data_IF_419459608767
#
_entry.id   IF_419459608767
#
_cell.length_a   1.000
_cell.length_b   1.000
_cell.length_c   1.000
_cell.angle_alpha   90.00
_cell.angle_beta   90.00
_cell.angle_gamma   90.00
#
_symmetry.space_group_name_H-M   'P 1'
#
loop_
_entity.id
_entity.type
_entity.pdbx_description
1 polymer ?
#
# COMPACT_ATOMS: atom_id res chain seq x y z
N UNK A 1 -13.07 -19.17 -24.20
CA UNK A 1 -12.19 -17.94 -24.28
C UNK A 1 -12.69 -16.96 -25.16
N UNK A 2 -11.99 -15.76 -24.83
CA UNK A 2 -12.87 -14.67 -26.17
C UNK A 2 -11.59 -14.95 -27.21
N UNK A 3 -12.30 -15.75 -28.56
CA UNK A 3 -11.88 -15.18 -29.55
C UNK A 3 -10.94 -14.14 -30.12
N UNK A 4 -9.20 -14.39 -30.72
CA UNK A 4 -8.26 -13.77 -30.86
C UNK A 4 -9.09 -12.28 -31.21
N UNK A 5 -9.13 -11.28 -30.70
CA UNK A 5 -9.53 -9.92 -31.86
C UNK A 5 -9.99 -9.06 -30.93
N UNK A 6 -11.18 -9.99 -29.53
CA UNK A 6 -12.08 -9.09 -28.61
C UNK A 6 -11.53 -8.26 -27.65
N UNK A 7 -11.44 -6.92 -27.93
CA UNK A 7 -11.09 -6.22 -26.02
C UNK A 7 -11.68 -6.89 -25.00
N UNK A 8 -10.87 -7.28 -23.96
CA UNK A 8 -11.13 -7.26 -22.55
C UNK A 8 -12.63 -6.44 -21.80
N UNK A 9 -13.58 -6.98 -22.01
CA UNK A 9 -14.91 -6.44 -21.89
C UNK A 9 -14.78 -6.07 -20.19
N UNK A 10 -15.02 -4.43 -19.65
CA UNK A 10 -15.28 -4.22 -18.13
C UNK A 10 -15.49 -5.10 -17.38
N UNK A 11 -16.60 -5.43 -18.19
CA UNK A 11 -17.52 -6.73 -17.10
C UNK A 11 -16.63 -8.38 -16.80
N UNK A 12 -15.29 -8.19 -17.71
CA UNK A 12 -14.35 -9.27 -17.39
C UNK A 12 -13.80 -9.17 -16.44
N UNK A 13 -13.03 -7.46 -16.55
CA UNK A 13 -11.90 -7.13 -15.96
C UNK A 13 -12.22 -7.12 -14.04
N UNK A 14 -13.77 -6.76 -14.25
CA UNK A 14 -14.37 -6.11 -12.70
C UNK A 14 -14.03 -7.53 -11.91
N UNK A 15 -15.00 -8.85 -12.54
CA UNK A 15 -14.43 -9.86 -12.01
C UNK A 15 -13.67 -10.36 -11.43
N UNK A 16 -12.36 -10.42 -12.57
CA UNK A 16 -11.28 -10.70 -12.10
C UNK A 16 -10.35 -9.73 -11.31
N UNK A 17 -10.61 -8.41 -10.63
CA UNK A 17 -10.13 -7.38 -9.98
C UNK A 17 -10.74 -7.77 -8.48
N UNK A 18 -11.89 -8.40 -9.20
CA UNK A 18 -13.05 -8.36 -7.00
C UNK A 18 -12.15 -9.83 -7.18
N UNK A 19 -11.93 -10.86 -7.68
CA UNK A 19 -11.80 -12.00 -7.49
C UNK A 19 -9.63 -12.22 -6.72
N UNK A 20 -9.25 -10.99 -7.63
CA UNK A 20 -8.01 -11.32 -7.23
C UNK A 20 -7.67 -10.56 -5.96
N UNK A 21 -8.35 -9.38 -5.68
CA UNK A 21 -8.82 -8.95 -4.03
C UNK A 21 -8.96 -9.98 -3.03
N UNK A 22 -9.87 -10.81 -2.92
CA UNK A 22 -10.31 -12.09 -2.22
C UNK A 22 -9.10 -12.70 -2.40
N UNK A 23 -8.31 -13.30 -3.07
CA UNK A 23 -7.00 -13.96 -3.17
C UNK A 23 -5.60 -13.64 -2.81
N UNK A 24 -5.26 -12.30 -2.64
CA UNK A 24 -4.22 -11.95 -3.17
C UNK A 24 -3.40 -12.37 -1.63
N UNK A 25 -2.75 -13.30 -1.35
CA UNK A 25 -1.80 -13.62 -0.31
C UNK A 25 -0.90 -13.62 -0.40
N UNK A 26 0.27 -13.45 0.40
CA UNK A 26 1.96 -13.45 -0.21
C UNK A 26 2.36 -12.24 -0.03
N UNK A 27 1.91 -11.36 0.29
CA UNK A 27 2.78 -9.72 0.42
C UNK A 27 2.77 -9.33 -1.07
N UNK A 28 3.60 -8.53 -1.32
CA UNK A 28 4.22 -7.18 -2.48
C UNK A 28 4.22 -8.58 -3.57
N UNK A 29 5.60 -9.18 -3.62
CA UNK A 29 6.05 -10.46 -4.61
C UNK A 29 5.27 -11.46 -4.87
N UNK A 30 4.82 -11.61 -3.90
CA UNK A 30 3.02 -12.87 -4.46
C UNK A 30 1.66 -12.15 -5.53
N UNK A 31 1.62 -11.27 -4.89
CA UNK A 31 0.36 -10.49 -5.56
C UNK A 31 1.11 -10.14 -6.90
N UNK A 32 2.15 -9.62 -6.99
CA UNK A 32 2.63 -9.29 -8.64
C UNK A 32 3.02 -10.76 -9.30
N UNK A 33 3.51 -11.77 -8.40
CA UNK A 33 3.92 -12.89 -9.36
C UNK A 33 2.32 -13.61 -9.83
N UNK A 34 1.00 -13.42 -8.51
CA UNK A 34 -0.12 -13.83 -9.13
C UNK A 34 -0.70 -12.96 -10.58
N UNK A 35 -0.65 -11.80 -10.35
CA UNK A 35 -0.61 -10.88 -11.25
C UNK A 35 -0.21 -10.92 -12.41
N UNK A 36 0.90 -11.71 -12.50
CA UNK A 36 1.86 -11.35 -13.68
C UNK A 36 1.38 -12.64 -14.21
N UNK A 37 0.89 -13.59 -13.55
CA UNK A 37 0.86 -15.21 -14.00
C UNK A 37 -0.56 -15.09 -14.65
N UNK A 38 -1.49 -14.84 -14.06
CA UNK A 38 -3.12 -14.64 -14.52
C UNK A 38 -3.05 -13.46 -15.58
N UNK A 39 -2.15 -12.62 -16.01
CA UNK A 39 -2.65 -11.06 -16.94
C UNK A 39 -1.21 -11.42 -17.83
N UNK A 40 -0.08 -11.79 -17.66
CA UNK A 40 0.53 -12.49 -19.06
C UNK A 40 0.46 -13.78 -19.32
N UNK A 41 0.72 -14.34 -18.42
CA UNK A 41 0.94 -16.08 -18.62
C UNK A 41 -0.43 -16.92 -19.31
N UNK A 42 -1.39 -16.56 -17.95
CA UNK A 42 -2.89 -17.32 -18.66
C UNK A 42 -4.06 -16.53 -19.74
N UNK A 43 -4.04 -15.82 -19.38
CA UNK A 43 -5.01 -14.66 -20.37
C UNK A 43 -4.31 -14.07 -21.31
N UNK A 44 -2.96 -13.52 -21.11
CA UNK A 44 -2.67 -12.93 -22.27
C UNK A 44 -2.77 -11.48 -22.38
N UNK A 45 -3.78 -10.76 -21.17
CA UNK A 45 -3.96 -9.54 -21.82
C UNK A 45 -2.91 -8.51 -21.40
N UNK A 46 -1.88 -8.82 -21.35
CA UNK A 46 -0.73 -7.63 -21.36
C UNK A 46 0.43 -8.47 -21.46
N UNK A 47 1.43 -8.26 -22.43
CA UNK A 47 2.78 -8.46 -22.71
C UNK A 47 3.69 -8.59 -21.34
N UNK A 48 4.73 -9.22 -21.34
CA UNK A 48 5.91 -9.39 -20.93
C UNK A 48 6.20 -7.94 -20.58
N UNK A 49 6.94 -7.51 -21.45
CA UNK A 49 7.60 -6.15 -21.26
C UNK A 49 6.49 -4.85 -21.48
N UNK A 50 5.62 -4.99 -21.95
CA UNK A 50 4.18 -3.93 -21.14
C UNK A 50 4.13 -4.08 -19.47
N UNK A 51 3.90 -5.46 -19.29
CA UNK A 51 3.79 -5.52 -17.88
C UNK A 51 4.95 -4.83 -16.91
N UNK A 52 6.17 -5.45 -17.21
CA UNK A 52 7.68 -5.41 -16.50
C UNK A 52 7.64 -3.59 -16.50
N UNK A 53 7.38 -2.48 -17.74
CA UNK A 53 7.33 -1.25 -17.79
C UNK A 53 6.35 -0.54 -16.80
N UNK A 54 5.29 -1.39 -16.41
CA UNK A 54 4.08 -1.08 -15.64
C UNK A 54 4.94 -1.03 -14.31
N UNK A 55 5.45 -2.33 -13.78
CA UNK A 55 5.77 -2.46 -12.73
C UNK A 55 7.22 -1.89 -12.38
N UNK A 56 8.09 -1.37 -13.23
CA UNK A 56 9.17 -0.42 -13.39
C UNK A 56 8.67 1.24 -12.70
N UNK A 57 7.92 1.45 -13.55
CA UNK A 57 7.02 2.69 -13.13
C UNK A 57 6.40 2.78 -11.63
N UNK A 58 5.67 1.87 -11.28
CA UNK A 58 5.18 1.42 -9.88
C UNK A 58 6.22 1.70 -8.63
N UNK A 59 7.07 1.37 -9.16
CA UNK A 59 8.39 1.31 -8.19
C UNK A 59 8.76 2.65 -7.76
N UNK A 60 8.58 3.42 -8.45
CA UNK A 60 9.54 4.84 -8.53
C UNK A 60 8.27 5.96 -7.47
N UNK A 61 6.98 5.47 -7.59
CA UNK A 61 5.92 5.84 -6.74
C UNK A 61 5.55 5.67 -5.86
N UNK A 62 5.40 6.75 -5.20
CA UNK A 62 5.39 6.23 -2.88
C UNK A 62 3.94 6.16 -3.08
N UNK A 63 4.00 4.45 -2.77
CA UNK A 63 2.69 3.57 -2.35
C UNK A 63 2.91 1.88 -2.40
N UNK A 64 2.02 1.13 -2.15
CA UNK A 64 1.39 0.00 -2.42
C UNK A 64 2.22 -0.49 -3.66
N UNK A 65 3.16 -1.07 -4.27
CA UNK A 65 3.62 -1.57 -5.99
C UNK A 65 2.46 -2.27 -6.11
N UNK A 66 2.19 -3.48 -5.57
CA UNK A 66 0.74 -4.11 -6.34
C UNK A 66 -0.60 -3.45 -6.32
N UNK A 67 -0.97 -2.76 -5.07
CA UNK A 67 -2.15 -2.53 -5.63
C UNK A 67 -2.12 -1.33 -6.58
N UNK A 68 -0.63 -0.25 -7.16
CA UNK A 68 -0.58 0.59 -7.38
C UNK A 68 -0.54 -0.09 -9.28
N UNK A 69 0.29 -1.45 -9.02
CA UNK A 69 0.17 -2.22 -11.01
C UNK A 69 -1.20 -2.70 -11.07
N UNK A 70 -2.37 -2.60 -9.89
CA UNK A 70 -3.20 -3.36 -10.63
C UNK A 70 -4.12 -2.08 -11.22
N UNK A 71 -4.21 -0.73 -10.24
CA UNK A 71 -4.58 0.55 -10.93
C UNK A 71 -4.15 0.84 -12.20
N UNK A 72 -2.83 0.49 -12.20
CA UNK A 72 -2.38 1.21 -13.66
C UNK A 72 -2.60 0.22 -14.66
N UNK A 73 -2.74 -1.00 -14.49
CA UNK A 73 -3.05 -2.14 -15.54
C UNK A 73 -4.88 -1.94 -16.01
N UNK A 74 -5.49 -1.68 -14.94
CA UNK A 74 -6.64 -1.61 -14.79
C UNK A 74 -7.25 -0.19 -15.79
N UNK A 75 -6.32 0.59 -15.41
CA UNK A 75 -6.04 2.11 -16.53
C UNK A 75 -5.71 2.08 -17.81
N UNK A 76 -4.68 1.37 -17.95
CA UNK A 76 -4.03 0.68 -19.08
C UNK A 76 -5.52 0.06 -19.82
N UNK A 77 -6.43 -0.52 -20.00
CA UNK A 77 -7.31 -1.93 -19.98
C UNK A 77 -8.42 -0.78 -20.49
N UNK A 78 -8.95 0.07 -19.28
CA UNK A 78 -9.92 1.09 -19.61
C UNK A 78 -9.96 2.19 -18.95
N UNK A 79 -9.01 3.15 -19.32
CA UNK A 79 -9.29 4.21 -18.54
C UNK A 79 -9.34 4.72 -17.19
N UNK A 80 -9.85 5.77 -16.97
CA UNK A 80 -10.06 6.58 -15.52
C UNK A 80 -11.05 5.01 -15.09
N UNK A 81 -11.76 4.92 -15.70
CA UNK A 81 -13.08 3.54 -15.03
C UNK A 81 -12.36 2.53 -14.19
N UNK A 82 -11.45 1.75 -15.34
CA UNK A 82 -10.72 0.77 -15.20
C UNK A 82 -9.71 0.71 -13.91
N UNK A 83 -9.09 2.35 -13.60
CA UNK A 83 -8.14 1.83 -12.85
C UNK A 83 -8.96 2.29 -11.65
N UNK A 84 -10.01 3.02 -11.53
CA UNK A 84 -11.00 3.68 -10.17
C UNK A 84 -11.24 1.67 -9.42
N UNK A 85 -12.04 0.53 -10.74
CA UNK A 85 -12.52 0.03 -10.38
C UNK A 85 -11.40 -1.24 -10.19
N UNK A 86 -10.17 -1.19 -10.41
CA UNK A 86 -9.27 -2.21 -10.36
C UNK A 86 -8.26 -1.36 -9.26
N UNK A 87 -8.31 -0.61 -9.04
CA UNK A 87 -7.80 -0.54 -7.19
C UNK A 87 -8.22 -0.56 -6.23
N UNK A 88 -9.55 -0.21 -6.45
CA UNK A 88 -10.84 -0.16 -5.54
C UNK A 88 -11.28 -1.82 -5.61
N UNK A 89 -11.47 -2.65 -5.93
CA UNK A 89 -11.49 -3.53 -5.67
C UNK A 89 -10.62 -4.69 -4.99
N UNK A 90 -9.24 -4.40 -5.62
CA UNK A 90 -8.10 -5.00 -5.05
C UNK A 90 -8.04 -4.53 -3.74
N UNK A 91 -8.41 -3.51 -3.13
CA UNK A 91 -8.33 -3.47 -1.63
C UNK A 91 -9.75 -3.57 -0.94
N UNK A 92 -10.59 -3.12 -1.57
CA UNK A 92 -11.98 -3.36 -0.59
C UNK A 92 -12.44 -4.32 -0.30
N UNK A 93 -12.14 -5.63 -0.47
CA UNK A 93 -12.15 -7.29 0.07
C UNK A 93 -11.59 -7.19 1.57
N UNK A 94 -10.20 -6.57 1.14
CA UNK A 94 -9.08 -6.58 2.65
C UNK A 94 -9.98 -5.91 3.48
N UNK A 95 -10.02 -4.58 2.85
CA UNK A 95 -11.00 -3.23 3.78
C UNK A 95 -11.88 -4.07 4.57
N UNK A 96 -12.99 -4.67 3.99
CA UNK A 96 -14.00 -4.85 4.57
C UNK A 96 -14.02 -5.83 5.50
N UNK A 97 -12.79 -7.04 5.25
CA UNK A 97 -12.36 -7.89 5.97
C UNK A 97 -11.85 -7.64 7.49
N UNK A 98 -10.95 -6.93 6.97
CA UNK A 98 -10.20 -6.35 8.46
C UNK A 98 -10.98 -4.82 9.42
N UNK A 99 -12.12 -4.55 8.72
CA UNK A 99 -12.63 -3.72 9.47
C UNK A 99 -13.71 -4.87 10.49
N UNK A 100 -13.99 -6.05 9.74
CA UNK A 100 -14.71 -7.30 10.30
C UNK A 100 -13.99 -7.28 11.67
N UNK A 101 -12.59 -8.21 11.12
CA UNK A 101 -12.08 -8.37 12.41
C UNK A 101 -11.47 -7.26 13.40
N UNK A 102 -11.38 -6.38 13.13
CA UNK A 102 -11.45 -5.31 14.21
C UNK A 102 -12.45 -4.97 15.21
N UNK A 103 -13.53 -5.02 14.47
CA UNK A 103 -14.63 -5.09 14.94
C UNK A 103 -15.13 -6.43 16.09
N UNK A 104 -14.46 -7.29 15.40
CA UNK A 104 -14.51 -8.45 16.60
C UNK A 104 -13.45 -8.73 17.52
N UNK A 105 -12.28 -7.81 16.92
CA UNK A 105 -11.05 -7.92 17.84
C UNK A 105 -11.78 -6.78 19.36
N UNK A 106 -12.15 -6.21 19.02
CA UNK A 106 -13.08 -5.34 19.89
C UNK A 106 -13.81 -5.44 20.73
N UNK A 107 -15.15 -6.03 20.36
CA UNK A 107 -15.96 -6.39 20.71
C UNK A 107 -16.03 -7.68 21.57
N UNK A 108 -15.24 -8.66 21.14
CA UNK A 108 -14.91 -10.38 22.12
C UNK A 108 -13.90 -10.12 22.33
N UNK A 109 -13.06 -9.24 22.23
CA UNK A 109 -11.07 -9.95 22.52
C UNK A 109 -11.24 -9.95 23.84
N UNK A 110 -12.03 -9.89 24.54
CA UNK A 110 -11.92 -9.99 26.35
C UNK A 110 -12.17 -11.70 26.56
N UNK A 111 -12.94 -12.03 25.51
CA UNK A 111 -13.97 -13.81 25.50
C UNK A 111 -12.06 -14.18 25.60
N UNK A 112 -11.82 -15.53 26.75
CA UNK A 112 -10.40 -16.31 26.70
C UNK A 112 -10.22 -17.01 25.34
N UNK A 113 -11.17 -17.78 24.56
CA UNK A 113 -11.26 -17.64 23.12
C UNK A 113 -10.17 -16.73 21.98
N UNK A 114 -10.83 -15.59 22.12
CA UNK A 114 -10.31 -14.80 21.22
C UNK A 114 -9.02 -14.26 21.59
N UNK A 115 -8.82 -13.73 22.84
CA UNK A 115 -7.62 -13.78 23.32
C UNK A 115 -6.53 -15.01 23.75
N UNK A 116 -6.95 -16.21 23.45
CA UNK A 116 -6.07 -17.11 23.06
C UNK A 116 -5.18 -17.29 21.91
N UNK A 117 -6.35 -17.24 21.15
CA UNK A 117 -5.86 -17.10 19.57
C UNK A 117 -4.81 -15.80 19.27
N UNK A 118 -5.60 -14.72 19.87
CA UNK A 118 -4.44 -13.26 19.15
C UNK A 118 -3.24 -13.93 19.90
N UNK A 119 -2.98 -14.22 21.14
CA UNK A 119 -1.65 -14.31 21.95
C UNK A 119 -1.28 -15.67 20.60
N UNK A 120 -1.62 -16.88 20.48
CA UNK A 120 -1.09 -17.58 19.83
C UNK A 120 -0.37 -16.82 18.44
N UNK A 121 -0.97 -16.08 17.89
CA UNK A 121 -0.54 -15.67 16.40
C UNK A 121 0.33 -14.85 17.20
N UNK A 122 0.67 -13.91 17.83
CA UNK A 122 1.78 -13.04 17.96
C UNK A 122 3.38 -13.16 18.03
N UNK A 123 3.85 -14.68 18.23
CA UNK A 123 4.87 -14.75 17.99
C UNK A 123 5.20 -15.66 16.47
N UNK A 124 4.12 -15.82 15.47
CA UNK A 124 4.38 -15.96 14.45
C UNK A 124 4.12 -14.00 13.48
N UNK A 125 3.82 -13.74 14.01
CA UNK A 125 3.89 -12.52 13.55
C UNK A 125 5.26 -11.54 13.61
N UNK A 126 5.68 -11.90 14.77
CA UNK A 126 6.77 -11.55 14.91
C UNK A 126 7.87 -12.24 14.10
N UNK A 127 7.70 -13.18 14.06
CA UNK A 127 9.02 -14.08 12.99
C UNK A 127 8.52 -13.59 11.95
N UNK A 128 7.22 -13.30 11.17
CA UNK A 128 7.15 -12.56 10.18
C UNK A 128 7.87 -11.06 9.32
N UNK A 129 7.33 -10.78 10.77
CA UNK A 129 7.89 -8.82 10.55
C UNK A 129 9.69 -9.25 10.58
N UNK A 130 10.26 -9.61 11.17
CA UNK A 130 11.67 -10.48 11.66
C UNK A 130 12.23 -10.68 10.34
N UNK A 131 11.38 -11.66 9.89
CA UNK A 131 12.16 -12.17 8.02
C UNK A 131 11.62 -11.04 7.20
N UNK A 132 10.74 -10.34 7.89
CA UNK A 132 10.50 -9.41 6.08
C UNK A 132 11.51 -8.29 6.36
N UNK A 133 12.04 -7.88 7.56
CA UNK A 133 13.23 -7.21 7.97
C UNK A 133 14.40 -7.64 7.49
N UNK A 134 15.06 -8.60 7.99
CA UNK A 134 15.78 -9.43 7.07
C UNK A 134 15.84 -9.66 5.63
N UNK A 135 14.68 -10.06 4.60
CA UNK A 135 14.49 -9.79 3.71
C UNK A 135 14.71 -8.85 2.83
N UNK A 136 14.37 -7.57 3.81
CA UNK A 136 14.78 -6.60 2.63
C UNK A 136 16.20 -6.10 3.15
N UNK A 137 16.38 -5.99 4.17
CA UNK A 137 17.97 -5.52 4.93
C UNK A 137 19.04 -6.58 3.94
N UNK A 138 18.63 -7.81 3.97
CA UNK A 138 19.79 -8.67 3.18
C UNK A 138 19.68 -8.08 1.90
N UNK A 139 18.68 -7.89 1.10
CA UNK A 139 18.92 -7.14 0.21
C UNK A 139 19.28 -5.94 -0.19
N UNK A 140 19.14 -4.92 0.72
CA UNK A 140 19.62 -3.64 0.70
C UNK A 140 20.59 -3.39 1.10
N UNK A 141 21.14 -3.70 2.04
CA UNK A 141 22.61 -3.74 2.81
C UNK A 141 23.46 -4.06 2.65
N UNK A 142 24.00 -3.82 1.29
CA UNK A 142 25.31 -5.08 0.72
C UNK A 142 26.37 -3.97 0.71
N UNK A 143 26.29 -2.99 1.67
CA UNK A 143 27.83 -2.66 1.97
C UNK A 143 27.87 -1.91 3.32
N UNK A 144 28.98 -2.04 4.28
CA UNK A 144 28.96 -1.94 5.71
C UNK A 144 28.38 -0.57 6.06
N UNK A 145 28.84 0.39 5.28
CA UNK A 145 28.38 2.33 5.36
C UNK A 145 26.73 1.89 5.34
N UNK A 146 26.00 1.19 4.93
CA UNK A 146 24.77 0.93 4.62
C UNK A 146 24.10 0.68 5.90
N UNK A 147 25.05 -0.25 6.50
CA UNK A 147 24.66 -0.93 7.67
C UNK A 147 24.69 0.23 8.29
N UNK A 148 25.60 1.40 8.39
CA UNK A 148 26.26 2.31 9.52
C UNK A 148 24.97 3.35 9.58
N UNK A 149 24.20 3.58 7.90
CA UNK A 149 23.51 4.75 7.94
C UNK A 149 22.34 3.84 8.62
N UNK A 150 21.94 2.45 8.04
CA UNK A 150 20.82 1.98 9.19
C UNK A 150 20.49 1.65 10.43
N UNK A 151 22.28 1.82 11.12
CA UNK A 151 21.99 1.44 12.68
C UNK A 151 22.20 3.01 13.31
N UNK A 152 22.20 4.05 12.32
CA UNK A 152 22.31 5.61 12.89
C UNK A 152 21.20 6.03 12.52
N UNK A 153 19.63 5.60 11.56
CA UNK A 153 18.98 5.62 11.39
C UNK A 153 17.78 5.20 12.59
N UNK A 154 18.10 3.71 13.06
CA UNK A 154 17.74 3.18 14.42
C UNK A 154 17.92 4.18 15.69
N UNK A 155 18.96 4.62 15.76
CA UNK A 155 19.50 4.93 17.02
C UNK A 155 18.62 6.26 17.01
N UNK A 156 18.53 7.05 15.42
CA UNK A 156 17.55 8.59 15.18
C UNK A 156 16.22 8.05 15.83
N UNK A 157 15.56 7.10 15.58
CA UNK A 157 14.24 6.67 15.91
C UNK A 157 14.00 6.38 17.13
N UNK A 158 14.77 5.32 17.51
CA UNK A 158 14.22 4.78 19.14
C UNK A 158 15.33 5.15 20.25
N UNK A 159 15.95 6.17 20.68
CA UNK A 159 16.73 7.06 21.57
C UNK A 159 16.13 8.29 21.45
N UNK A 160 16.67 9.31 20.27
CA UNK A 160 16.61 10.38 19.92
C UNK A 160 14.94 10.70 19.28
N UNK A 161 14.05 10.32 19.58
CA UNK A 161 12.90 10.39 19.02
C UNK A 161 12.96 11.21 17.41
N UNK A 162 13.43 11.35 16.57
CA UNK A 162 13.54 12.04 15.46
C UNK A 162 12.37 11.64 14.94
N UNK A 163 11.65 12.70 13.98
CA UNK A 163 10.62 12.25 13.30
C UNK A 163 10.65 11.53 12.01
N UNK A 164 10.30 10.23 11.92
CA UNK A 164 10.15 9.42 10.65
C UNK A 164 10.57 9.96 9.30
N UNK A 165 9.97 11.35 9.13
CA UNK A 165 10.23 12.05 7.88
C UNK A 165 11.39 13.03 7.78
N UNK A 166 12.23 13.19 8.64
CA UNK A 166 13.17 13.45 8.72
C UNK A 166 13.92 13.02 8.65
N UNK A 167 14.12 11.79 9.45
CA UNK A 167 15.19 10.26 8.75
C UNK A 167 15.40 10.21 7.36
N UNK A 168 13.98 10.08 6.72
CA UNK A 168 13.78 9.24 5.23
C UNK A 168 14.71 10.62 4.29
N UNK A 169 14.14 12.04 5.03
CA UNK A 169 15.33 13.21 4.03
C UNK A 169 16.10 13.14 4.09
N UNK A 170 16.90 12.62 5.53
CA UNK A 170 18.23 12.66 5.65
C UNK A 170 18.98 11.19 4.95
N UNK A 171 18.52 10.64 4.84
CA UNK A 171 18.57 8.92 4.21
C UNK A 171 19.06 9.37 2.64
N UNK A 172 17.77 10.06 2.34
CA UNK A 172 17.54 10.19 0.99
C UNK A 172 18.72 11.33 0.15
N UNK A 173 19.02 11.92 1.45
CA UNK A 173 20.05 13.68 0.99
C UNK A 173 21.29 12.29 1.10
N UNK A 174 21.74 11.72 2.05
CA UNK A 174 22.66 10.93 1.71
C UNK A 174 23.01 9.76 0.59
N UNK A 175 21.79 9.01 0.41
CA UNK A 175 22.22 8.06 -0.87
C UNK A 175 22.25 9.29 -2.45
N UNK A 176 21.55 10.61 -2.47
CA UNK A 176 21.72 11.44 -3.20
C UNK A 176 23.57 12.02 -3.45
N UNK A 177 24.08 12.29 -2.38
CA UNK A 177 25.22 12.86 -2.44
C UNK A 177 26.33 11.21 -2.56
N UNK A 178 25.86 10.19 -1.83
CA UNK A 178 26.35 8.85 -1.96
C UNK A 178 26.49 8.24 -3.53
N UNK A 179 25.57 8.54 -4.32
CA UNK A 179 25.33 8.12 -5.90
C UNK A 179 26.30 8.46 -6.24
N UNK A 180 26.46 10.29 -6.39
CA UNK A 180 27.16 10.87 -6.76
C UNK A 180 29.05 11.06 -6.72
N UNK A 181 29.30 10.55 -5.61
CA UNK A 181 30.63 10.46 -5.06
C UNK A 181 31.41 9.04 -5.06
N UNK A 182 30.55 7.97 -4.74
CA UNK A 182 30.71 6.43 -4.32
C UNK A 182 29.62 5.41 -5.33
N UNK A 183 29.34 5.62 -6.41
CA UNK A 183 28.73 4.74 -7.20
C UNK A 183 28.41 3.36 -7.01
N UNK A 184 29.75 2.95 -6.55
CA UNK A 184 29.72 1.21 -6.28
C UNK A 184 28.93 1.09 -5.02
N UNK A 185 28.85 1.86 -4.19
CA UNK A 185 28.05 1.58 -2.62
C UNK A 185 26.41 1.81 -3.00
N UNK A 186 26.21 2.65 -3.85
CA UNK A 186 24.59 3.27 -3.85
C UNK A 186 24.31 2.69 -5.26
N UNK A 187 24.65 2.00 -6.07
CA UNK A 187 23.79 1.12 -7.17
C UNK A 187 22.91 0.84 -6.94
N UNK A 188 21.50 1.08 -7.14
CA UNK A 188 20.28 0.23 -7.41
C UNK A 188 19.93 -0.72 -8.04
N UNK A 189 19.43 -2.14 -7.36
CA UNK A 189 19.19 -3.08 -7.97
C UNK A 189 18.95 -3.13 -9.78
N UNK A 190 19.44 -3.90 -10.28
CA UNK A 190 18.72 -3.87 -11.56
C UNK A 190 17.18 -4.13 -12.19
N UNK A 191 16.79 -3.02 -12.79
CA UNK A 191 15.63 -3.19 -13.40
C UNK A 191 15.20 -3.80 -13.64
N UNK A 192 13.43 -4.73 -13.75
CA UNK A 192 13.20 -5.92 -14.19
C UNK A 192 12.96 -5.36 -15.67
N UNK A 193 14.10 -5.87 -16.32
CA UNK A 193 14.35 -6.15 -17.68
C UNK A 193 13.51 -7.68 -18.10
N UNK A 194 12.77 -7.50 -19.36
CA UNK A 194 11.71 -8.15 -20.19
C UNK A 194 13.38 -9.30 -20.90
N UNK A 195 13.23 -10.48 -20.90
CA UNK A 195 14.06 -11.54 -21.93
C UNK A 195 13.27 -11.25 -22.77
N UNK A 196 13.58 -10.92 -24.10
CA UNK A 196 13.39 -10.87 -25.56
C UNK A 196 12.92 -12.18 -26.10
N UNK A 197 11.72 -13.04 -25.17
CA UNK A 197 10.92 -14.16 -25.55
C UNK A 197 10.51 -13.62 -26.70
N UNK A 198 10.24 -14.74 -27.56
CA UNK A 198 9.70 -13.97 -29.52
C UNK A 198 8.25 -13.42 -29.07
N UNK A 199 7.64 -12.94 -30.01
CA UNK A 199 6.27 -12.38 -30.54
C UNK A 199 5.19 -13.20 -29.65
N UNK A 200 4.84 -12.77 -28.18
CA UNK A 200 3.47 -13.46 -27.85
C UNK A 200 2.43 -12.66 -27.75
N UNK A 201 1.50 -12.66 -29.10
CA UNK A 201 -0.02 -12.64 -29.07
C UNK A 201 -0.55 -12.18 -27.45
N UNK A 202 -0.12 -10.94 -27.00
CA UNK A 202 -1.28 -10.42 -25.59
C UNK A 202 -1.99 -9.37 -26.14
N UNK A 203 -3.44 -9.24 -26.44
CA UNK A 203 -4.10 -8.73 -26.28
C UNK A 203 -3.90 -6.27 -26.28
N UNK A 204 -2.76 -6.13 -24.94
CA UNK A 204 -2.22 -5.23 -24.89
C UNK A 204 -0.42 -5.67 -25.33
N UNK A 205 0.07 -5.72 -26.69
CA UNK A 205 0.99 -6.10 -26.88
C UNK A 205 2.08 -5.38 -26.62
N UNK A 206 3.35 -5.08 -27.58
CA UNK A 206 4.59 -4.03 -27.50
C UNK A 206 4.04 -3.63 -28.76
N UNK A 207 3.75 -4.17 -29.82
CA UNK A 207 3.52 -2.90 -30.91
C UNK A 207 1.74 -2.58 -30.74
N UNK A 208 1.63 -2.69 -29.94
CA UNK A 208 0.03 -2.07 -29.41
C UNK A 208 0.08 -0.74 -29.84
N UNK A 209 -0.82 0.26 -30.34
CA UNK A 209 -0.99 1.32 -30.30
C UNK A 209 -0.71 2.05 -28.83
N UNK A 210 -0.49 2.76 -28.46
CA UNK A 210 -0.77 3.42 -26.72
C UNK A 210 -1.92 3.81 -27.23
N UNK A 211 -3.14 3.46 -26.14
CA UNK A 211 -4.24 4.24 -26.18
C UNK A 211 -4.35 5.34 -26.05
N UNK A 212 -5.82 6.48 -26.55
CA UNK A 212 -5.87 7.41 -26.69
C UNK A 212 -5.73 8.35 -24.96
N UNK A 213 -6.10 7.12 -23.96
CA UNK A 213 -5.75 7.91 -22.85
C UNK A 213 -4.76 8.20 -21.81
N UNK A 214 -3.37 6.83 -22.99
CA UNK A 214 -2.24 6.45 -22.08
C UNK A 214 -1.68 7.93 -22.80
N UNK A 215 -1.73 8.37 -23.95
CA UNK A 215 -0.72 9.34 -24.80
C UNK A 215 -1.02 10.57 -23.63
N UNK A 216 0.43 11.44 -23.31
CA UNK A 216 0.50 12.15 -22.80
C UNK A 216 0.20 13.57 -23.00
N UNK A 217 -0.34 14.46 -22.41
CA UNK A 217 -1.21 15.58 -22.60
C UNK A 217 -0.97 16.90 -21.38
N UNK A 218 -0.41 17.51 -21.41
CA UNK A 218 -0.40 18.34 -20.31
C UNK A 218 -1.26 18.80 -19.62
N UNK A 219 -2.22 19.23 -20.63
CA UNK A 219 -4.14 19.68 -19.83
C UNK A 219 -4.44 18.49 -19.49
N UNK A 220 -4.59 16.85 -20.00
CA UNK A 220 -4.87 15.68 -18.81
C UNK A 220 -4.05 16.18 -17.85
N UNK A 221 -2.90 16.07 -17.56
CA UNK A 221 -2.63 15.59 -16.72
C UNK A 221 -2.63 16.90 -15.51
N UNK A 222 -2.91 18.41 -15.94
CA UNK A 222 -3.32 19.54 -15.21
C UNK A 222 -4.90 18.86 -14.81
N UNK A 223 -5.72 18.42 -15.80
CA UNK A 223 -7.14 18.15 -15.46
C UNK A 223 -6.68 17.13 -13.84
N UNK A 224 -6.25 15.97 -14.05
CA UNK A 224 -6.27 14.98 -13.64
C UNK A 224 -5.19 15.13 -12.04
N UNK A 225 -4.49 16.16 -11.32
CA UNK A 225 -4.00 16.68 -10.41
C UNK A 225 -5.12 17.42 -9.55
N UNK A 226 -5.95 18.69 -10.72
CA UNK A 226 -6.70 19.54 -10.12
C UNK A 226 -8.06 18.69 -9.73
N UNK A 227 -8.48 17.34 -10.42
CA UNK A 227 -9.71 16.76 -9.60
C UNK A 227 -8.77 15.78 -8.93
N UNK A 228 -7.29 15.38 -8.86
CA UNK A 228 -6.94 14.67 -7.61
C UNK A 228 -7.18 15.44 -6.22
N UNK A 229 -6.11 16.95 -6.36
CA UNK A 229 -6.48 17.82 -5.19
C UNK A 229 -7.64 18.54 -4.79
N UNK A 230 -8.47 18.86 -5.55
CA UNK A 230 -9.84 19.15 -5.82
C UNK A 230 -10.77 18.17 -4.79
N UNK A 231 -10.36 16.80 -5.03
CA UNK A 231 -11.37 15.68 -4.21
C UNK A 231 -10.73 15.59 -2.93
N UNK A 232 -9.50 15.59 -2.53
CA UNK A 232 -8.68 15.30 -1.56
C UNK A 232 -8.88 16.95 -0.56
N UNK A 233 -9.02 18.01 -1.28
CA UNK A 233 -9.54 19.00 -0.60
C UNK A 233 -10.93 19.01 0.22
N UNK A 234 -12.16 18.74 -1.00
CA UNK A 234 -13.53 18.23 -0.46
C UNK A 234 -13.54 17.60 0.48
N UNK A 235 -12.76 15.93 0.95
CA UNK A 235 -12.93 15.62 2.04
C UNK A 235 -12.55 15.66 3.18
N UNK A 236 -10.61 16.94 3.03
CA UNK A 236 -9.97 17.38 4.42
C UNK A 236 -11.37 18.72 4.75
N UNK A 237 -11.52 19.13 3.60
CA UNK A 237 -12.52 20.63 4.21
C UNK A 237 -13.40 20.17 5.09
N UNK A 238 -14.43 19.36 3.81
CA UNK A 238 -15.39 18.65 4.89
C UNK A 238 -14.95 18.44 6.30
N UNK A 239 -13.99 17.63 6.68
CA UNK A 239 -13.94 17.11 8.14
C UNK A 239 -13.27 17.94 8.79
N UNK A 240 -13.04 19.55 8.19
CA UNK A 240 -12.20 20.16 9.19
C UNK A 240 -13.68 21.45 9.39
N UNK A 241 -14.72 21.73 8.24
CA UNK A 241 -15.67 22.44 8.94
C UNK A 241 -16.66 21.39 9.79
N UNK A 242 -16.60 20.62 9.50
CA UNK A 242 -17.80 19.44 10.21
C UNK A 242 -17.32 18.81 11.63
N UNK A 243 -16.07 18.53 11.82
CA UNK A 243 -15.67 18.08 13.15
C UNK A 243 -14.36 18.66 13.72
N UNK A 244 -13.86 19.39 13.28
CA UNK A 244 -12.97 20.85 13.37
C UNK A 244 -11.60 20.21 12.63
N UNK A 245 -10.29 20.58 13.15
CA UNK A 245 -8.81 20.08 12.47
C UNK A 245 -8.20 19.43 13.78
N UNK A 246 -8.43 19.83 14.79
CA UNK A 246 -8.10 19.22 15.80
C UNK A 246 -8.67 17.26 16.09
N UNK A 247 -9.98 17.47 15.73
CA UNK A 247 -10.41 16.25 15.55
C UNK A 247 -9.77 14.65 15.56
N UNK A 248 -9.80 13.94 16.14
CA UNK A 248 -9.36 12.41 15.84
C UNK A 248 -9.49 12.03 14.17
N UNK A 249 -10.78 12.61 13.68
CA UNK A 249 -10.47 12.03 11.89
C UNK A 249 -9.94 12.90 11.18
N UNK A 250 -9.59 14.10 11.44
CA UNK A 250 -9.20 15.32 10.87
C UNK A 250 -7.48 14.74 10.91
N UNK A 251 -7.23 14.22 12.10
CA UNK A 251 -5.90 14.06 12.65
C UNK A 251 -5.69 12.53 11.93
N UNK A 252 -6.43 11.73 11.99
CA UNK A 252 -6.39 10.33 10.96
C UNK A 252 -6.09 10.87 9.21
N UNK A 253 -7.21 11.38 8.96
CA UNK A 253 -6.85 12.23 7.42
C UNK A 253 -5.67 12.60 7.00
N UNK A 254 -5.00 13.50 7.84
CA UNK A 254 -3.99 14.67 7.22
C UNK A 254 -2.75 14.00 8.06
N UNK A 255 -2.67 12.62 8.66
CA UNK A 255 -1.44 11.74 8.89
C UNK A 255 -1.58 10.51 7.81
N UNK A 256 -2.86 10.29 7.58
CA UNK A 256 -2.50 9.19 6.24
C UNK A 256 -2.86 9.53 4.78
N UNK A 257 -2.62 10.74 4.53
CA UNK A 257 -2.28 11.80 3.35
C UNK A 257 -0.83 11.72 3.68
N UNK A 258 0.19 12.36 4.90
CA UNK A 258 1.22 12.12 4.69
C UNK A 258 1.60 10.87 4.54
N UNK A 259 1.13 10.17 5.47
CA UNK A 259 1.74 8.32 4.98
C UNK A 259 1.87 8.33 3.41
N UNK A 260 0.75 8.44 2.60
CA UNK A 260 0.51 7.87 1.51
C UNK A 260 1.70 8.39 0.82
N UNK A 261 2.04 9.84 1.09
CA UNK A 261 2.76 10.25 0.32
C UNK A 261 4.72 9.98 0.30
N UNK A 262 4.31 9.46 1.63
CA UNK A 262 5.96 9.26 2.21
C UNK A 262 6.41 7.29 2.30
N UNK A 263 5.56 6.53 1.46
CA UNK A 263 5.80 5.62 1.45
C UNK A 263 6.46 4.79 0.45
N UNK A 264 7.72 4.84 0.39
CA UNK A 264 8.85 4.34 -0.45
C UNK A 264 8.88 3.34 -0.22
N UNK A 265 9.04 2.08 -0.93
CA UNK A 265 9.83 0.80 -0.53
C UNK A 265 8.62 -0.12 -0.18
N UNK A 266 7.27 -0.19 -0.21
CA UNK A 266 6.44 -1.01 0.13
C UNK A 266 5.45 -0.72 1.43
N UNK A 267 4.95 -1.67 1.31
CA UNK A 267 4.22 -1.47 2.89
C UNK A 267 4.43 -2.17 3.85
N UNK A 268 6.22 -2.36 4.28
CA UNK A 268 6.42 -2.36 5.33
C UNK A 268 7.40 -0.66 5.38
N UNK A 269 7.85 -0.24 4.59
CA UNK A 269 8.65 1.28 5.10
C UNK A 269 7.90 2.27 5.49
N UNK A 270 6.41 2.19 5.38
CA UNK A 270 5.45 2.70 6.18
C UNK A 270 4.94 2.73 7.79
N UNK A 271 5.39 1.44 8.05
CA UNK A 271 5.16 0.93 9.44
C UNK A 271 5.40 1.35 10.75
N UNK A 272 6.85 2.02 10.32
CA UNK A 272 7.74 2.65 11.90
C UNK A 272 6.74 4.41 11.76
N UNK A 273 6.55 4.72 10.11
CA UNK A 273 5.96 5.98 10.61
C UNK A 273 4.49 6.15 11.10
N UNK A 274 4.07 4.63 10.83
CA UNK A 274 2.45 4.59 11.55
C UNK A 274 2.22 4.03 13.27
N UNK A 275 3.81 3.53 13.48
CA UNK A 275 3.46 3.23 14.73
C UNK A 275 3.93 4.78 15.58
N UNK A 276 4.76 5.38 14.94
CA UNK A 276 5.21 6.66 15.74
C UNK A 276 3.95 7.26 15.56
N UNK A 277 3.14 7.87 15.02
CA UNK A 277 2.08 8.43 13.96
C UNK A 277 0.94 7.77 15.18
N UNK A 278 0.25 6.43 15.49
CA UNK A 278 -0.74 5.68 15.94
C UNK A 278 -0.48 5.58 16.95
N UNK A 279 0.84 5.18 17.71
CA UNK A 279 0.89 4.86 19.16
C UNK A 279 1.15 5.81 19.60
N UNK A 280 2.42 6.33 19.53
CA UNK A 280 3.27 7.37 20.12
C UNK A 280 2.73 8.71 20.36
N UNK A 281 2.31 9.05 19.49
CA UNK A 281 2.48 10.72 19.11
C UNK A 281 0.83 10.95 19.20
N UNK A 282 -0.60 10.46 18.86
CA UNK A 282 -2.03 10.58 18.65
C UNK A 282 -2.57 9.37 19.99
N UNK A 283 -2.43 8.01 19.86
CA UNK A 283 -2.66 7.37 20.78
C UNK A 283 -4.02 7.10 20.65
N UNK A 284 -3.94 6.77 19.67
CA UNK A 284 -5.39 6.24 18.90
C UNK A 284 -5.40 4.20 18.67
N UNK A 285 -3.74 3.70 19.12
CA UNK A 285 -3.72 2.25 19.36
C UNK A 285 -2.49 2.15 20.61
N UNK A 286 -2.64 0.99 21.22
CA UNK A 286 -1.47 0.50 22.37
C UNK A 286 -0.54 0.31 21.29
N UNK A 287 1.09 0.03 21.38
CA UNK A 287 2.24 -0.95 21.16
C UNK A 287 1.37 -2.26 20.67
N UNK A 288 0.98 -3.12 21.57
CA UNK A 288 -0.01 -4.31 21.54
C UNK A 288 -0.97 -4.33 20.39
N UNK A 289 -1.99 -3.44 20.26
CA UNK A 289 -3.07 -3.18 19.59
C UNK A 289 -2.22 -3.21 18.18
N UNK A 290 -1.08 -2.52 17.81
CA UNK A 290 -0.25 -2.49 16.45
C UNK A 290 0.53 -3.84 15.97
N UNK A 291 0.62 -4.28 17.16
CA UNK A 291 1.07 -6.04 17.21
C UNK A 291 0.11 -6.53 16.36
N UNK A 292 -1.08 -6.68 16.94
CA UNK A 292 -1.97 -7.55 16.76
C UNK A 292 -3.13 -7.21 15.24
N UNK A 293 -3.03 -5.74 14.97
CA UNK A 293 -3.02 -5.36 13.99
C UNK A 293 -2.39 -5.75 12.47
N UNK A 294 -0.85 -5.66 12.55
CA UNK A 294 -0.45 -5.84 11.89
C UNK A 294 -0.29 -7.93 11.73
N UNK A 295 -0.65 -8.31 12.66
CA UNK A 295 -1.04 -9.89 12.66
C UNK A 295 -2.18 -10.03 11.90
N UNK A 296 -3.33 -9.47 11.92
CA UNK A 296 -4.21 -9.69 11.00
C UNK A 296 -4.11 -9.06 9.67
N UNK A 297 -3.29 -8.29 9.68
CA UNK A 297 -2.60 -7.80 8.24
C UNK A 297 -2.51 -8.78 7.11
N UNK A 298 -1.17 -9.43 8.25
CA UNK A 298 -0.52 -10.39 7.62
C UNK A 298 -1.28 -11.74 6.93
N UNK A 299 -2.26 -12.29 7.87
CA UNK A 299 -3.00 -13.39 7.66
C UNK A 299 -4.18 -13.42 7.06
N UNK A 300 -4.38 -12.11 6.39
CA UNK A 300 -5.95 -11.37 5.27
C UNK A 300 -5.23 -11.51 4.25
N UNK A 301 -5.91 -11.83 3.07
CA UNK A 301 -5.81 -11.34 1.91
C UNK A 301 -5.70 -10.19 1.49
N UNK A 302 -4.77 -9.07 0.75
CA UNK A 302 -5.02 -7.66 0.37
C UNK A 302 -3.53 -7.69 0.25
N UNK A 303 -3.08 -5.86 0.40
CA UNK A 303 -1.66 -5.71 0.39
C UNK A 303 -1.64 -5.06 2.00
N UNK A 304 -0.38 -6.05 2.17
CA UNK A 304 -0.30 -5.59 3.95
C UNK A 304 -0.27 -4.06 4.33
N UNK A 305 0.14 -2.66 3.25
CA UNK A 305 -0.93 -1.60 3.85
C UNK A 305 -1.91 -1.27 4.48
N UNK A 306 -2.69 -2.47 4.22
CA UNK A 306 -4.27 -2.59 4.96
C UNK A 306 -4.34 -2.50 6.23
N UNK A 307 -3.46 -3.09 7.14
CA UNK A 307 -3.07 -2.58 8.80
C UNK A 307 -3.30 -1.04 8.91
N UNK A 308 -3.15 0.08 7.63
CA UNK A 308 -3.66 1.25 8.33
C UNK A 308 -5.01 1.08 8.63
N UNK A 309 -5.95 0.88 7.18
CA UNK A 309 -7.44 1.03 7.97
C UNK A 309 -7.72 0.30 9.85
N UNK A 310 -7.19 -0.61 9.56
CA UNK A 310 -6.98 -0.88 11.30
C UNK A 310 -6.63 -0.41 12.17
N UNK A 311 -5.62 0.20 12.08
CA UNK A 311 -4.95 1.66 12.91
C UNK A 311 -6.02 2.61 12.63
N UNK A 312 -6.56 3.15 11.74
CA UNK A 312 -7.70 4.04 11.83
C UNK A 312 -9.29 3.16 12.57
N UNK A 313 -9.55 2.22 12.44
CA UNK A 313 -10.98 1.60 12.75
C UNK A 313 -10.58 1.50 14.42
N UNK A 314 -9.40 0.99 15.28
CA UNK A 314 -9.14 0.78 16.49
C UNK A 314 -8.92 2.28 17.08
N UNK A 315 -8.25 3.09 16.08
CA UNK A 315 -8.42 4.54 16.48
C UNK A 315 -9.83 5.22 16.79
N UNK A 316 -10.85 4.93 15.79
CA UNK A 316 -12.12 5.54 15.39
C UNK A 316 -12.79 4.95 16.95
N UNK A 317 -13.01 3.93 16.90
CA UNK A 317 -13.43 3.00 18.50
C UNK A 317 -12.61 3.82 19.61
N UNK A 318 -11.68 3.40 19.50
CA UNK A 318 -10.96 4.24 21.02
C UNK A 318 -10.95 5.60 21.50
N UNK A 319 -11.19 6.53 20.54
CA UNK A 319 -11.27 7.79 20.70
C UNK A 319 -13.16 8.01 20.56
N UNK A 320 -13.92 6.86 20.66
CA UNK A 320 -14.99 7.61 20.37
C UNK A 320 -15.35 8.67 19.60
N UNK A 321 -14.87 8.70 18.17
CA UNK A 321 -14.59 9.80 17.50
C UNK A 321 -16.01 10.45 16.60
N UNK A 322 -17.34 9.49 16.96
CA UNK A 322 -18.80 9.88 17.00
C UNK A 322 -19.34 9.93 18.20
N UNK A 323 -18.85 10.26 19.07
CA UNK A 323 -19.42 9.59 20.30
C UNK A 323 -19.50 8.28 20.93
N UNK A 324 -20.05 8.27 22.30
CA UNK A 324 -19.76 6.36 22.74
C UNK A 324 -21.03 5.75 21.94
N UNK A 325 -22.33 6.25 21.66
CA UNK A 325 -23.25 5.24 21.19
C UNK A 325 -22.93 4.88 19.89
N UNK A 326 -22.08 5.46 18.93
CA UNK A 326 -21.62 5.52 17.37
C UNK A 326 -20.57 4.57 17.30
N UNK A 327 -19.76 4.25 18.21
CA UNK A 327 -18.29 3.17 18.37
C UNK A 327 -18.39 2.57 16.39
N UNK A 328 -19.25 1.54 16.60
CA UNK A 328 -18.67 0.73 15.41
C UNK A 328 -18.79 1.60 14.48
N UNK A 329 -19.57 2.70 14.14
CA UNK A 329 -19.76 3.60 13.07
C UNK A 329 -18.58 4.03 13.12
N UNK A 330 -18.72 4.95 13.47
CA UNK A 330 -17.21 5.95 14.28
C UNK A 330 -15.98 5.23 13.24
N UNK A 331 -15.67 4.39 14.05
CA UNK A 331 -14.81 2.90 13.66
C UNK A 331 -14.86 2.82 12.15
N UNK A 332 -15.84 2.28 11.51
CA UNK A 332 -16.05 2.01 10.28
C UNK A 332 -14.95 3.97 9.61
N UNK A 333 -15.65 4.77 9.67
CA UNK A 333 -16.21 6.09 9.28
C UNK A 333 -14.00 6.44 9.16
N UNK A 334 -13.21 6.08 10.38
CA UNK A 334 -11.95 6.35 10.86
C UNK A 334 -11.31 5.33 9.51
N UNK A 335 -11.54 4.09 9.55
CA UNK A 335 -10.89 3.26 8.71
C UNK A 335 -11.29 3.57 7.31
N UNK A 336 -11.81 4.51 6.84
CA UNK A 336 -12.24 4.52 5.35
C UNK A 336 -11.60 6.24 5.00
N UNK A 337 -10.77 6.78 6.56
CA UNK A 337 -10.16 7.93 5.88
C UNK A 337 -8.97 7.95 5.79
#
# INVERSE_FOLDING_TARGET
MPHSGEAVSLKQAFWYWLKLGFISFGGPAGQISMMHQELVDKRRWISERRFLHALNYCMVLPGPEAQQLATYIGWLMHGVRGGIVAGGLFVLPSLLLLMLLSWIYLSFGHLPLVAGILYGIKPAVTAIVLLAAWRIGSRVLKHWFLWGIAALSFLAIAVFDVPFPAILLGAALLGWIGMRWLPHIFQAAPAHTAKSDGVVDALIGDHSPVPEHARFSRRRLMLTVMVGVGLWWLVMGALWTTVGPKHDLSLMGWFFTKAALLTFGGAYAVLPYVVQGGVENYGWLSATQMMDGLALGETTPGPLIMVVAYVGFVGGWTKAVLGPDALVLGAMLAASI
#
